data_IF_925005770241
#
_entry.id   IF_925005770241
#
_cell.length_a   1.000
_cell.length_b   1.000
_cell.length_c   1.000
_cell.angle_alpha   90.00
_cell.angle_beta   90.00
_cell.angle_gamma   90.00
#
_symmetry.space_group_name_H-M   'P 1'
#
loop_
_entity.id
_entity.type
_entity.pdbx_description
1 polymer ?
#
# COMPACT_ATOMS: atom_id res chain seq x y z
N UNK A 1 25.98 -0.59 13.83
CA UNK A 1 24.75 -1.67 13.83
C UNK A 1 23.94 -1.03 12.41
N UNK A 2 23.93 -2.52 12.19
CA UNK A 2 22.83 -2.36 10.68
C UNK A 2 21.29 -2.68 11.34
N UNK A 3 20.28 -1.81 11.68
CA UNK A 3 18.93 -1.79 11.84
C UNK A 3 18.54 -3.46 10.86
N UNK A 4 18.81 -4.30 11.37
CA UNK A 4 18.36 -5.26 11.00
C UNK A 4 16.33 -5.34 11.17
N UNK A 5 15.85 -4.71 9.95
CA UNK A 5 13.92 -4.58 9.83
C UNK A 5 13.77 -6.13 10.06
N UNK A 6 13.40 -6.41 10.86
CA UNK A 6 12.30 -7.47 11.13
C UNK A 6 11.08 -6.93 11.61
N UNK A 7 9.81 -7.12 11.19
CA UNK A 7 8.77 -7.36 10.65
C UNK A 7 8.47 -6.57 9.26
N UNK A 8 8.36 -7.28 8.10
CA UNK A 8 7.81 -6.97 6.74
C UNK A 8 6.19 -6.52 7.17
N UNK A 9 5.76 -6.32 7.95
CA UNK A 9 3.86 -5.93 8.36
C UNK A 9 3.82 -4.64 8.48
N UNK A 10 3.40 -3.36 7.47
CA UNK A 10 3.14 -1.99 7.92
C UNK A 10 1.48 -1.98 7.79
N UNK A 11 1.07 -0.98 8.69
CA UNK A 11 -0.33 -0.41 8.93
C UNK A 11 -0.25 0.41 7.49
N UNK A 12 -1.58 1.09 7.10
CA UNK A 12 -1.10 1.88 5.96
C UNK A 12 -1.05 3.14 6.17
N UNK A 13 -0.89 3.76 7.83
CA UNK A 13 -0.56 5.02 8.38
C UNK A 13 1.25 4.98 7.87
N UNK A 14 1.72 3.50 9.04
CA UNK A 14 2.87 3.30 8.54
C UNK A 14 3.67 3.58 7.86
N UNK A 15 3.15 3.00 6.23
CA UNK A 15 3.31 3.22 5.05
C UNK A 15 3.26 4.52 4.34
N UNK A 16 1.97 5.76 4.77
CA UNK A 16 2.16 7.07 4.49
C UNK A 16 3.30 7.44 5.13
N UNK A 17 3.70 7.32 6.74
CA UNK A 17 4.34 7.82 7.20
C UNK A 17 6.10 7.25 6.60
N UNK A 18 6.03 6.15 6.12
CA UNK A 18 7.68 6.04 5.28
C UNK A 18 7.95 6.56 3.93
N UNK A 19 6.42 6.48 3.20
CA UNK A 19 6.83 7.22 1.74
C UNK A 19 6.87 8.70 2.04
N UNK A 20 6.25 9.24 2.70
CA UNK A 20 6.35 10.80 3.12
C UNK A 20 5.18 11.28 2.71
N UNK A 21 4.27 10.61 1.96
CA UNK A 21 2.82 11.19 1.54
C UNK A 21 1.82 10.33 2.06
N UNK A 22 0.84 10.89 1.49
CA UNK A 22 -0.74 9.81 2.37
C UNK A 22 -0.57 8.97 0.88
N UNK A 23 -1.07 7.65 1.55
CA UNK A 23 -1.57 6.34 0.55
C UNK A 23 -2.52 6.44 0.50
N UNK A 24 -3.87 5.99 -0.79
CA UNK A 24 -5.10 5.89 -0.72
C UNK A 24 -5.08 4.51 -0.62
N UNK A 25 -6.42 4.01 -0.01
CA UNK A 25 -6.66 2.62 0.48
C UNK A 25 -6.73 1.86 -1.27
N UNK A 26 -6.92 2.34 -2.22
CA UNK A 26 -7.58 2.17 -3.80
C UNK A 26 -5.73 1.47 -4.04
N UNK A 27 -4.97 2.08 -3.48
CA UNK A 27 -3.58 1.89 -4.22
C UNK A 27 -3.42 0.48 -3.79
N UNK A 28 -3.68 0.44 -2.21
CA UNK A 28 -3.28 -0.85 -2.05
C UNK A 28 -4.30 -1.90 -2.54
N UNK A 29 -5.73 -1.92 -2.38
CA UNK A 29 -6.20 -3.04 -3.10
C UNK A 29 -5.84 -2.94 -4.25
N UNK A 30 -5.20 -2.12 -5.07
CA UNK A 30 -5.07 -2.71 -6.41
C UNK A 30 -3.32 -3.39 -6.40
N UNK A 31 -2.66 -3.00 -5.58
CA UNK A 31 -1.30 -3.66 -5.37
C UNK A 31 -1.40 -5.12 -4.46
N UNK A 32 -2.64 -5.07 -3.90
CA UNK A 32 -3.11 -6.96 -3.30
C UNK A 32 -3.60 -7.58 -4.25
N UNK A 33 -4.90 -6.90 -5.40
CA UNK A 33 -5.48 -7.80 -6.77
C UNK A 33 -3.94 -8.08 -7.72
N UNK A 34 -2.90 -7.00 -7.59
CA UNK A 34 -2.03 -7.62 -8.78
C UNK A 34 -1.18 -8.76 -7.65
N UNK A 35 -1.49 -8.97 -6.69
CA UNK A 35 -0.27 -10.23 -5.83
C UNK A 35 0.92 -9.23 -5.23
N UNK A 36 1.14 -8.47 -5.35
CA UNK A 36 2.81 -8.20 -4.98
C UNK A 36 2.65 -7.45 -3.39
N UNK A 37 1.39 -7.57 -2.69
CA UNK A 37 1.11 -7.14 -1.07
C UNK A 37 -0.16 -8.08 -1.00
N UNK A 38 -0.12 -9.08 0.64
CA UNK A 38 -1.01 -9.20 1.24
C UNK A 38 -1.13 -8.57 2.49
N UNK A 39 -2.82 -8.80 3.00
CA UNK A 39 -2.76 -8.51 4.46
C UNK A 39 -2.06 -9.74 5.24
N UNK A 40 -1.66 -8.87 6.31
CA UNK A 40 -1.28 -9.71 6.86
C UNK A 40 -1.67 -9.69 8.37
N UNK A 41 -1.29 -10.32 9.66
CA UNK A 41 -1.87 -10.18 10.85
C UNK A 41 -1.97 -8.41 11.32
N UNK A 42 -3.49 -8.46 11.80
CA UNK A 42 -3.30 -7.07 12.59
C UNK A 42 -2.28 -6.64 13.40
N UNK A 43 -2.20 -5.63 13.14
CA UNK A 43 -1.03 -4.49 14.09
C UNK A 43 -1.26 -4.58 15.72
N UNK A 44 -0.53 -4.62 16.20
CA UNK A 44 -0.81 -4.65 17.82
C UNK A 44 -0.75 -3.24 18.22
N UNK A 45 -1.27 -2.54 17.61
CA UNK A 45 -1.70 -0.84 17.93
C UNK A 45 -3.17 -0.63 18.10
N UNK A 46 -3.74 0.04 18.90
CA UNK A 46 -5.32 0.23 19.67
C UNK A 46 -5.98 0.19 18.33
N UNK A 47 -7.09 -0.30 18.03
CA UNK A 47 -7.99 -0.88 17.06
C UNK A 47 -7.59 -1.47 15.83
N UNK A 48 -6.19 -2.49 16.29
CA UNK A 48 -6.11 -3.68 16.20
C UNK A 48 -6.26 -3.55 14.10
N UNK A 49 -6.14 -2.37 13.33
CA UNK A 49 -5.66 -2.25 11.99
C UNK A 49 -4.84 -3.10 11.37
N UNK A 50 -5.21 -3.46 10.17
CA UNK A 50 -4.73 -4.23 8.87
C UNK A 50 -3.61 -4.15 8.53
N UNK A 51 -2.59 -4.64 8.72
CA UNK A 51 -1.39 -4.53 8.46
C UNK A 51 -1.04 -5.34 7.05
N UNK A 52 0.20 -4.76 6.02
CA UNK A 52 0.15 -5.05 4.45
C UNK A 52 1.94 -5.77 4.73
N UNK A 53 1.82 -7.13 3.58
CA UNK A 53 3.13 -7.27 4.21
C UNK A 53 3.32 -7.92 2.40
N UNK A 54 4.52 -8.15 2.06
CA UNK A 54 5.43 -8.09 1.18
C UNK A 54 5.23 -9.71 0.74
N UNK A 55 4.92 -10.08 -1.06
CA UNK A 55 4.26 -11.56 -1.23
C UNK A 55 6.09 -11.51 -1.81
N UNK A 56 6.25 -12.72 -2.69
CA UNK A 56 7.30 -13.34 -3.44
C UNK A 56 7.25 -12.50 -4.19
N UNK A 57 5.96 -12.22 -5.13
CA UNK A 57 5.95 -11.35 -6.25
C UNK A 57 6.17 -10.34 -6.32
N UNK A 58 6.74 -9.23 -4.97
CA UNK A 58 7.03 -7.75 -4.95
C UNK A 58 8.48 -8.24 -5.68
N UNK A 59 9.03 -9.53 -5.60
CA UNK A 59 10.50 -9.46 -5.50
C UNK A 59 11.33 -10.02 -7.15
N UNK A 60 10.03 -10.22 -7.42
CA UNK A 60 9.98 -10.53 -9.05
C UNK A 60 9.93 -9.09 -9.88
N UNK A 61 8.66 -8.51 -9.43
CA UNK A 61 8.59 -6.91 -9.99
C UNK A 61 9.81 -6.37 -9.92
N UNK A 62 10.19 -6.11 -8.39
CA UNK A 62 11.31 -4.96 -8.36
C UNK A 62 13.23 -5.63 -8.67
N UNK A 63 12.73 -7.14 -9.27
CA UNK A 63 13.94 -7.89 -9.25
C UNK A 63 14.75 -8.16 -8.28
N UNK A 64 14.62 -8.23 -7.28
CA UNK A 64 15.79 -8.60 -6.25
C UNK A 64 15.28 -10.18 -5.61
N UNK A 65 16.27 -10.33 -5.35
CA UNK A 65 16.66 -11.93 -4.43
C UNK A 65 16.47 -11.86 -3.16
N UNK A 66 16.06 -10.44 -2.34
CA UNK A 66 15.85 -10.36 -1.31
C UNK A 66 15.53 -9.02 -0.61
N UNK A 67 14.66 -8.79 0.33
CA UNK A 67 14.40 -7.79 1.22
C UNK A 67 15.62 -6.71 1.77
N UNK A 68 16.62 -7.59 1.70
CA UNK A 68 18.08 -6.89 1.72
C UNK A 68 18.44 -6.02 0.83
N UNK A 69 18.12 -6.32 -0.31
CA UNK A 69 18.42 -5.45 -1.25
C UNK A 69 17.59 -4.39 -1.49
N UNK A 70 16.99 -4.01 -0.82
CA UNK A 70 15.93 -2.65 -1.38
C UNK A 70 16.96 -1.61 -0.69
N UNK A 71 16.98 -0.60 -1.77
CA UNK A 71 18.07 0.39 -1.35
C UNK A 71 17.13 1.11 -0.39
N UNK A 72 18.47 2.14 0.18
CA UNK A 72 18.32 2.88 1.88
C UNK A 72 17.09 3.81 1.13
N UNK A 73 16.49 4.20 2.35
CA UNK A 73 15.25 4.73 1.83
C UNK A 73 15.69 6.61 1.49
N UNK A 74 16.80 6.88 2.16
CA UNK A 74 17.78 8.65 2.05
C UNK A 74 18.47 8.40 0.67
N UNK A 75 18.51 7.08 -0.16
CA UNK A 75 18.97 7.17 -1.23
C UNK A 75 17.96 6.66 -2.01
N UNK A 76 17.33 7.18 -1.98
CA UNK A 76 16.18 7.09 -3.09
C UNK A 76 15.92 8.38 -3.67
N UNK A 77 17.24 8.52 -4.93
CA UNK A 77 17.07 9.77 -5.56
C UNK A 77 16.47 9.74 -7.13
N UNK A 78 15.19 9.06 -6.86
CA UNK A 78 13.83 9.08 -7.35
C UNK A 78 13.41 10.90 -7.83
N UNK A 79 12.86 11.10 -8.57
CA UNK A 79 12.29 12.59 -8.86
C UNK A 79 11.29 12.64 -7.75
N UNK A 80 11.65 13.33 -6.66
CA UNK A 80 10.67 13.78 -5.82
C UNK A 80 9.54 14.62 -6.57
N UNK A 81 8.78 14.40 -7.15
CA UNK A 81 7.66 15.11 -7.36
C UNK A 81 7.39 16.13 -6.37
N UNK A 82 7.67 17.52 -6.61
CA UNK A 82 7.42 18.69 -5.37
C UNK A 82 6.13 18.48 -5.71
N UNK A 83 5.42 18.32 -4.50
CA UNK A 83 3.88 18.93 -4.44
C UNK A 83 3.09 20.29 -5.32
N UNK A 84 2.71 19.39 -6.41
CA UNK A 84 1.87 20.13 -7.48
C UNK A 84 0.99 19.75 -7.17
N UNK A 85 0.49 20.83 -6.40
CA UNK A 85 -0.98 21.16 -6.36
C UNK A 85 -1.62 20.11 -7.17
N UNK A 86 -3.01 19.11 -6.23
CA UNK A 86 -3.56 17.50 -6.39
C UNK A 86 -4.41 17.77 -7.46
N UNK A 87 -4.30 18.80 -8.37
CA UNK A 87 -5.43 18.79 -9.42
C UNK A 87 -5.44 18.15 -11.10
N UNK A 88 -4.31 18.46 -11.34
CA UNK A 88 -3.44 17.99 -12.49
C UNK A 88 -3.06 16.46 -12.99
N UNK A 89 -3.29 16.27 -12.21
CA UNK A 89 -2.36 14.40 -12.04
C UNK A 89 -3.52 13.70 -12.33
N UNK A 90 -4.44 13.57 -11.60
CA UNK A 90 -5.64 12.77 -12.05
C UNK A 90 -6.07 12.68 -13.70
N UNK A 91 -6.48 13.39 -14.25
CA UNK A 91 -6.39 13.92 -15.37
C UNK A 91 -5.56 13.57 -16.03
N UNK A 92 -4.43 13.69 -16.01
CA UNK A 92 -3.13 13.37 -16.86
C UNK A 92 -3.09 11.31 -16.98
N UNK A 93 -3.52 10.61 -15.89
CA UNK A 93 -3.70 9.48 -16.15
C UNK A 93 -4.68 8.81 -16.62
N UNK A 94 -5.70 9.72 -16.42
CA UNK A 94 -7.02 9.37 -17.18
C UNK A 94 -6.74 8.86 -18.81
N UNK A 95 -5.86 10.25 -19.51
CA UNK A 95 -5.55 11.01 -20.85
C UNK A 95 -4.61 9.57 -21.52
N UNK A 96 -3.92 9.11 -20.19
CA UNK A 96 -2.83 7.72 -20.36
C UNK A 96 -3.37 6.30 -20.65
N UNK A 97 -4.31 6.46 -20.10
CA UNK A 97 -5.35 5.18 -19.84
C UNK A 97 -6.21 4.80 -20.67
N UNK A 98 -6.96 6.07 -21.02
CA UNK A 98 -8.38 6.20 -21.43
C UNK A 98 -9.40 5.70 -20.99
N UNK A 99 -10.72 6.40 -20.44
CA UNK A 99 -11.86 6.20 -20.04
C UNK A 99 -12.63 4.37 -20.91
N UNK A 100 -12.39 3.41 -20.05
CA UNK A 100 -12.87 2.25 -20.20
C UNK A 100 -14.01 1.84 -19.93
N UNK A 101 -15.34 2.41 -20.53
CA UNK A 101 -16.75 2.40 -20.02
C UNK A 101 -17.38 1.43 -19.58
N UNK A 102 -17.55 1.49 -18.09
CA UNK A 102 -18.87 1.36 -17.64
C UNK A 102 -19.35 -0.34 -17.79
N UNK A 103 -19.49 -1.10 -16.42
CA UNK A 103 -21.07 -1.81 -16.15
C UNK A 103 -20.38 -2.33 -14.76
N UNK A 104 -21.24 -1.82 -14.15
CA UNK A 104 -21.78 -2.86 -12.95
C UNK A 104 -21.44 -3.83 -11.88
N UNK A 105 -21.18 -3.80 -10.53
CA UNK A 105 -21.47 -4.70 -9.85
C UNK A 105 -21.54 -4.42 -8.41
N UNK A 106 -22.82 -3.82 -7.96
CA UNK A 106 -23.73 -4.20 -6.44
C UNK A 106 -22.36 -4.10 -5.61
N UNK A 107 -22.12 -2.67 -4.54
CA UNK A 107 -21.63 -2.86 -2.94
C UNK A 107 -21.93 -3.71 -2.60
N UNK A 108 -22.22 -4.98 -2.37
CA UNK A 108 -22.25 -5.83 -1.16
C UNK A 108 -21.21 -5.43 -0.14
N UNK A 109 -21.93 -4.37 0.73
CA UNK A 109 -21.06 -4.23 1.84
C UNK A 109 -20.76 -5.11 3.02
N UNK A 110 -20.21 -5.78 2.98
CA UNK A 110 -19.62 -6.92 3.80
C UNK A 110 -19.27 -5.92 5.30
N UNK A 111 -19.53 -6.29 6.17
CA UNK A 111 -20.04 -5.62 7.06
C UNK A 111 -18.61 -6.15 8.14
N UNK A 112 -18.12 -5.33 8.84
CA UNK A 112 -17.40 -5.70 9.72
C UNK A 112 -17.50 -5.74 10.88
N UNK A 113 -17.71 -7.13 11.20
CA UNK A 113 -18.49 -7.98 12.51
C UNK A 113 -18.36 -6.43 13.70
N UNK A 114 -19.12 -6.17 14.32
CA UNK A 114 -19.32 -5.57 15.82
C UNK A 114 -18.63 -6.85 16.83
N UNK A 115 -17.75 -7.10 16.83
CA UNK A 115 -16.88 -7.87 18.52
C UNK A 115 -17.57 -7.34 19.35
N UNK A 116 -18.42 -7.18 19.70
CA UNK A 116 -19.12 -7.68 21.33
C UNK A 116 -18.33 -7.61 22.23
N UNK A 117 -18.25 -6.68 22.84
CA UNK A 117 -17.82 -6.41 24.36
C UNK A 117 -18.33 -6.63 25.18
N UNK A 118 -17.96 -8.10 25.58
CA UNK A 118 -19.08 -8.42 26.83
C UNK A 118 -18.31 -8.09 27.60
N UNK A 119 -18.94 -7.96 28.98
CA UNK A 119 -18.84 -7.00 30.06
C UNK A 119 -18.03 -8.10 31.52
#
# INVERSE_FOLDING_TARGET
MRRRASPSSLTRAGLSRLAGHDISRDILRHLKSLGVIAPGPRAPEPGAPIAWVTTPRFLQVFALGSLRDLPDLDTLDGPRVREAEDDGVEAALDDVLGPGDEEGAEAEGDAFDEAEVDG
#
